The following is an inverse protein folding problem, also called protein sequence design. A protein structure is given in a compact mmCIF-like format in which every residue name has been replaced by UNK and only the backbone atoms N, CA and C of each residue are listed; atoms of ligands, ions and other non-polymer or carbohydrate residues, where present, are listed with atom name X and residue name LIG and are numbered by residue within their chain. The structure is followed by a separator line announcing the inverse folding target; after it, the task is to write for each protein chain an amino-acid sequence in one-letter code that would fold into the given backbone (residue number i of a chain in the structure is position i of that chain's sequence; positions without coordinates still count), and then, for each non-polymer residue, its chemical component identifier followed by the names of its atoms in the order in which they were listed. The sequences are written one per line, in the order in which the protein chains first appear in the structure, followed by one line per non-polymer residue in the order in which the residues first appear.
data_IF_194258226882
#
_entry.id   IF_194258226882
#
_cell.length_a   1.000
_cell.length_b   1.000
_cell.length_c   1.000
_cell.angle_alpha   90.00
_cell.angle_beta   90.00
_cell.angle_gamma   90.00
#
_symmetry.space_group_name_H-M   'P 1'
#
loop_
_entity.id
_entity.type
_entity.pdbx_description
1 polymer ?
#
# COMPACT_ATOMS: atom_id res chain seq x y z
N UNK A 1 26.91 -91.32 41.08
CA UNK A 1 26.04 -91.00 40.55
C UNK A 1 25.23 -89.52 41.92
N UNK A 2 25.49 -88.29 41.94
CA UNK A 2 24.60 -87.67 42.00
C UNK A 2 25.99 -86.20 41.68
N UNK A 3 25.69 -85.75 40.36
CA UNK A 3 26.31 -84.38 40.26
C UNK A 3 25.68 -83.08 40.71
N UNK A 4 26.57 -82.33 41.47
CA UNK A 4 26.64 -81.01 42.36
C UNK A 4 27.13 -79.98 40.95
N UNK A 5 25.96 -78.78 40.57
CA UNK A 5 26.00 -78.19 39.71
C UNK A 5 26.26 -76.66 40.57
N UNK A 6 27.29 -75.67 39.89
CA UNK A 6 27.40 -74.62 40.63
C UNK A 6 26.46 -73.64 39.67
N UNK A 7 25.66 -72.84 40.29
CA UNK A 7 24.95 -71.56 39.79
C UNK A 7 25.86 -70.23 40.20
N UNK A 8 26.43 -69.93 39.05
CA UNK A 8 27.14 -68.31 38.65
C UNK A 8 26.42 -67.63 38.43
N UNK A 9 26.15 -66.98 39.63
CA UNK A 9 25.65 -65.59 39.84
C UNK A 9 26.55 -64.28 39.16
N UNK A 10 25.90 -63.79 37.68
CA UNK A 10 26.70 -62.86 37.34
C UNK A 10 25.64 -61.60 37.91
N UNK A 11 26.58 -61.17 38.65
CA UNK A 11 26.25 -59.63 39.21
C UNK A 11 26.40 -58.19 38.06
N UNK A 12 25.11 -58.43 37.07
CA UNK A 12 25.43 -57.19 36.46
C UNK A 12 25.21 -55.05 37.56
N UNK A 13 26.42 -55.37 37.71
CA UNK A 13 26.81 -53.60 37.97
C UNK A 13 26.26 -52.73 37.01
N UNK A 14 25.12 -52.39 36.84
CA UNK A 14 24.85 -51.24 36.39
C UNK A 14 25.22 -49.96 37.09
N UNK A 15 26.66 -49.62 36.66
CA UNK A 15 27.33 -48.54 37.02
C UNK A 15 26.71 -47.11 36.56
N UNK A 16 25.44 -46.96 37.29
CA UNK A 16 24.60 -45.19 37.24
C UNK A 16 26.07 -44.44 37.46
N UNK A 17 26.56 -44.39 36.13
CA UNK A 17 27.08 -42.67 35.85
C UNK A 17 26.29 -41.50 36.06
N UNK A 18 26.56 -40.91 36.96
CA UNK A 18 26.05 -39.53 37.09
C UNK A 18 26.61 -38.66 36.31
N UNK A 19 25.86 -38.23 34.64
CA UNK A 19 26.41 -37.49 33.89
C UNK A 19 26.57 -36.17 34.55
N UNK A 20 27.88 -35.68 34.73
CA UNK A 20 27.36 -34.33 35.54
C UNK A 20 27.42 -33.13 34.39
N UNK A 21 26.27 -32.33 34.76
CA UNK A 21 25.48 -31.63 33.89
C UNK A 21 26.89 -30.35 33.57
N UNK A 22 27.15 -30.11 31.78
CA UNK A 22 28.10 -29.60 31.11
C UNK A 22 27.74 -28.13 31.85
N UNK A 23 28.85 -27.33 31.96
CA UNK A 23 29.32 -26.11 32.55
C UNK A 23 30.20 -25.21 31.61
N UNK A 24 29.69 -23.99 32.17
CA UNK A 24 30.61 -23.12 31.12
C UNK A 24 31.80 -22.39 31.31
N UNK A 25 33.24 -22.21 31.07
CA UNK A 25 33.59 -21.93 32.18
C UNK A 25 33.71 -20.46 32.13
N UNK A 26 34.48 -20.24 33.37
CA UNK A 26 33.69 -18.33 34.27
C UNK A 26 34.04 -17.63 32.91
N UNK A 27 33.02 -16.84 32.83
CA UNK A 27 33.09 -15.91 32.28
C UNK A 27 32.45 -15.96 30.40
N UNK A 28 32.15 -17.16 30.02
CA UNK A 28 31.54 -18.03 29.09
C UNK A 28 30.39 -18.14 29.15
N UNK A 29 29.55 -18.76 28.22
CA UNK A 29 27.91 -18.98 28.19
C UNK A 29 27.15 -17.82 28.09
N UNK A 30 27.60 -16.75 28.97
CA UNK A 30 26.65 -15.92 29.28
C UNK A 30 25.71 -14.84 27.88
N UNK A 31 24.42 -15.18 28.08
CA UNK A 31 23.62 -14.38 26.71
C UNK A 31 24.00 -15.54 25.61
N UNK A 32 24.00 -16.62 25.63
CA UNK A 32 24.62 -17.67 24.28
C UNK A 32 22.95 -17.83 24.34
N UNK A 33 22.04 -17.49 22.93
CA UNK A 33 21.12 -18.14 22.17
C UNK A 33 20.83 -18.68 21.34
N UNK A 34 20.34 -19.53 21.56
CA UNK A 34 20.33 -21.19 20.81
C UNK A 34 19.19 -20.72 19.40
N UNK A 35 20.15 -20.79 18.27
CA UNK A 35 19.82 -20.19 16.74
C UNK A 35 18.49 -20.94 16.58
N UNK A 36 17.94 -22.39 16.41
CA UNK A 36 16.88 -23.12 16.98
C UNK A 36 15.72 -22.54 17.02
N UNK A 37 16.10 -21.85 18.32
CA UNK A 37 14.98 -21.08 18.93
C UNK A 37 14.16 -19.87 18.65
N UNK A 38 15.41 -19.50 17.98
CA UNK A 38 15.02 -17.77 17.24
C UNK A 38 15.16 -17.81 15.83
N UNK A 39 15.40 -18.44 15.31
CA UNK A 39 15.33 -18.16 13.70
C UNK A 39 14.35 -19.04 13.01
N UNK A 40 13.35 -18.25 12.22
CA UNK A 40 11.85 -18.90 11.82
C UNK A 40 10.91 -18.84 13.46
N UNK A 41 11.44 -18.64 14.18
CA UNK A 41 10.13 -18.93 15.18
C UNK A 41 9.46 -17.65 14.78
N UNK A 42 7.99 -18.30 15.38
CA UNK A 42 6.55 -17.28 14.74
C UNK A 42 5.88 -17.42 16.08
N UNK A 43 5.17 -16.00 16.66
CA UNK A 43 4.37 -15.59 17.86
C UNK A 43 3.40 -14.79 17.48
N UNK A 44 2.32 -15.47 17.49
CA UNK A 44 0.78 -14.93 17.44
C UNK A 44 0.71 -13.45 17.80
N UNK A 45 0.04 -11.94 17.29
CA UNK A 45 0.07 -11.04 17.99
C UNK A 45 -1.60 -10.86 17.69
N UNK A 46 -1.76 -10.68 19.24
CA UNK A 46 -3.23 -9.77 19.31
C UNK A 46 -3.05 -8.18 19.27
N UNK A 47 -3.84 -7.84 19.08
CA UNK A 47 -3.85 -6.25 18.72
C UNK A 47 -4.46 -5.26 19.44
N UNK A 48 -4.58 -4.38 20.29
CA UNK A 48 -5.44 -4.10 20.81
C UNK A 48 -6.10 -2.58 20.57
N UNK A 49 -6.72 -1.45 21.31
CA UNK A 49 -6.58 -0.47 20.74
C UNK A 49 -5.79 0.95 20.12
N UNK A 50 -5.72 1.72 19.65
CA UNK A 50 -5.31 2.43 18.52
C UNK A 50 -4.31 3.21 19.68
N UNK A 51 -2.97 3.63 19.59
CA UNK A 51 -2.28 4.74 20.37
C UNK A 51 -2.43 6.20 19.98
N UNK A 52 -2.84 7.07 21.38
CA UNK A 52 -3.59 7.96 21.06
C UNK A 52 -2.83 9.13 20.65
N UNK A 53 -1.40 8.71 21.26
CA UNK A 53 -0.11 9.64 21.59
C UNK A 53 0.60 9.23 20.19
N UNK A 54 0.29 8.67 19.34
CA UNK A 54 1.19 8.51 18.27
C UNK A 54 1.09 9.00 17.07
N UNK A 55 1.86 10.12 17.42
CA UNK A 55 2.21 11.30 16.13
C UNK A 55 2.66 10.57 15.24
N UNK A 56 2.01 9.53 14.07
CA UNK A 56 2.04 9.53 12.83
C UNK A 56 2.96 10.53 12.25
N UNK A 57 4.42 10.57 12.04
CA UNK A 57 5.65 11.69 11.71
C UNK A 57 5.13 11.89 10.51
N UNK A 58 4.55 13.65 10.54
CA UNK A 58 3.86 14.01 9.33
C UNK A 58 5.17 15.14 9.10
N UNK A 59 6.06 13.66 8.00
CA UNK A 59 6.98 14.39 7.57
C UNK A 59 6.46 15.44 6.04
N UNK A 60 6.24 16.26 5.97
CA UNK A 60 5.81 17.64 5.41
C UNK A 60 6.14 17.14 3.76
N UNK A 61 4.95 16.45 2.75
CA UNK A 61 4.93 16.37 1.84
C UNK A 61 5.39 17.76 1.02
N UNK A 62 5.46 18.11 0.05
CA UNK A 62 5.46 19.28 -0.51
C UNK A 62 3.52 20.21 -1.16
N UNK A 63 3.27 19.01 -0.49
CA UNK A 63 1.46 18.98 0.07
C UNK A 63 1.00 19.05 0.96
N UNK A 64 0.32 20.51 1.71
CA UNK A 64 0.21 20.90 2.78
C UNK A 64 -0.42 19.88 3.24
N UNK A 65 -1.55 18.73 3.06
CA UNK A 65 -1.92 17.67 3.46
C UNK A 65 -2.10 16.55 2.78
N UNK A 66 -2.27 15.75 2.84
CA UNK A 66 -2.73 14.14 2.41
C UNK A 66 -3.59 13.68 3.46
N UNK A 67 -5.06 13.48 2.74
CA UNK A 67 -5.82 13.35 4.05
C UNK A 67 -7.07 11.67 3.14
N UNK A 68 -6.66 10.84 3.59
CA UNK A 68 -7.01 9.61 3.86
C UNK A 68 -8.94 9.49 4.37
N UNK A 69 -9.51 9.30 3.18
CA UNK A 69 -11.20 8.91 3.70
C UNK A 69 -11.11 7.59 4.69
N UNK A 70 -11.59 8.30 5.82
CA UNK A 70 -12.01 7.64 7.59
C UNK A 70 -12.24 6.30 7.00
N UNK A 71 -13.41 5.35 6.27
CA UNK A 71 -13.44 4.20 6.20
C UNK A 71 -12.35 3.19 5.17
N UNK A 72 -11.57 3.49 4.32
CA UNK A 72 -10.29 3.27 3.83
C UNK A 72 -9.46 1.87 4.95
N UNK A 73 -9.72 0.71 4.41
CA UNK A 73 -8.92 0.06 5.17
C UNK A 73 -7.81 0.39 5.73
N UNK A 74 -6.93 1.18 4.89
CA UNK A 74 -5.85 2.07 4.89
C UNK A 74 -5.73 3.35 6.33
N UNK A 75 -6.55 4.24 5.99
CA UNK A 75 -7.32 5.08 7.14
C UNK A 75 -7.66 4.39 8.67
N UNK A 76 -7.62 3.19 8.21
CA UNK A 76 -8.08 2.58 9.33
C UNK A 76 -6.91 1.26 10.77
N UNK A 77 -5.95 1.38 9.61
CA UNK A 77 -4.65 1.17 10.33
C UNK A 77 -3.90 2.27 10.56
N UNK A 78 -3.14 2.18 12.02
CA UNK A 78 -2.48 2.64 13.33
C UNK A 78 -1.81 2.66 14.04
N UNK A 79 -0.50 2.66 14.66
CA UNK A 79 -0.50 2.72 15.64
C UNK A 79 -0.96 1.64 16.89
N UNK A 80 -0.59 0.58 17.04
CA UNK A 80 -1.78 0.10 17.98
C UNK A 80 -0.25 -0.75 18.66
N UNK A 81 -1.23 -1.05 20.55
CA UNK A 81 -1.07 -1.66 21.69
C UNK A 81 -0.91 -3.55 21.09
N UNK A 82 0.16 -4.58 20.59
CA UNK A 82 -0.41 -5.62 21.07
C UNK A 82 0.44 -6.26 22.29
N UNK A 83 -0.04 -7.68 22.02
CA UNK A 83 0.07 -8.87 23.04
C UNK A 83 0.61 -10.01 22.10
N UNK A 84 1.76 -10.33 22.41
CA UNK A 84 2.76 -11.06 21.92
C UNK A 84 3.72 -11.65 23.13
N UNK A 85 3.84 -13.05 22.65
CA UNK A 85 5.38 -14.10 23.31
C UNK A 85 6.56 -13.30 22.69
N UNK A 86 6.24 -12.44 21.70
CA UNK A 86 7.56 -12.44 21.30
C UNK A 86 8.05 -11.22 21.98
N UNK A 87 9.20 -11.75 23.25
CA UNK A 87 10.02 -10.31 23.49
C UNK A 87 10.61 -9.41 23.39
N UNK A 88 11.41 -9.76 22.15
CA UNK A 88 12.03 -8.88 21.25
C UNK A 88 11.37 -8.08 20.72
N UNK A 89 10.11 -7.67 20.45
CA UNK A 89 9.48 -6.58 19.97
C UNK A 89 9.18 -5.55 20.76
N UNK A 90 9.38 -5.63 21.53
CA UNK A 90 9.64 -4.39 22.84
C UNK A 90 8.80 -3.48 22.58
N UNK A 91 8.51 -2.01 22.66
CA UNK A 91 7.61 -1.08 22.10
C UNK A 91 7.98 -0.48 20.76
N UNK A 92 8.74 -1.01 19.79
CA UNK A 92 8.61 -0.88 18.83
C UNK A 92 7.12 -0.85 17.63
N UNK A 93 7.08 0.49 17.17
CA UNK A 93 5.88 0.86 16.28
C UNK A 93 5.33 -0.52 15.69
N UNK A 94 3.76 -0.84 16.30
CA UNK A 94 3.42 -1.90 15.09
C UNK A 94 1.93 -0.76 14.33
N UNK A 95 2.13 -0.65 13.03
CA UNK A 95 1.05 -0.33 12.75
C UNK A 95 0.16 -1.27 12.16
N UNK A 96 -1.22 -1.81 12.50
CA UNK A 96 -2.17 -2.57 12.25
C UNK A 96 -3.10 -2.67 12.56
N UNK A 97 -4.43 -2.97 11.88
CA UNK A 97 -6.08 -3.25 12.34
C UNK A 97 -5.82 -3.33 13.80
N UNK A 98 -6.33 -2.18 14.42
CA UNK A 98 -7.23 -1.80 15.96
C UNK A 98 -7.59 -3.47 16.20
N UNK A 99 -7.37 -4.38 17.14
CA UNK A 99 -8.65 -5.19 18.19
C UNK A 99 -8.87 -6.08 17.05
N UNK A 100 -7.81 -6.78 16.67
CA UNK A 100 -7.63 -7.86 15.52
C UNK A 100 -7.14 -8.49 16.84
N UNK A 101 -7.62 -9.92 16.80
CA UNK A 101 -7.55 -11.53 17.51
C UNK A 101 -6.19 -12.40 16.77
N UNK A 102 -6.77 -11.56 15.47
CA UNK A 102 -5.70 -13.42 14.93
C UNK A 102 -5.68 -12.15 13.23
N UNK A 103 -4.71 -12.81 12.39
CA UNK A 103 -3.84 -12.31 11.24
C UNK A 103 -2.46 -11.80 11.01
N UNK A 104 -2.15 -11.16 12.39
CA UNK A 104 -0.84 -11.11 12.54
C UNK A 104 0.16 -11.99 13.28
N UNK A 105 1.39 -11.79 12.80
CA UNK A 105 2.63 -12.58 13.41
C UNK A 105 3.48 -12.08 13.44
N UNK A 106 4.12 -12.36 14.62
CA UNK A 106 6.07 -11.77 14.53
C UNK A 106 6.95 -13.09 14.13
N UNK A 107 7.50 -12.99 13.75
CA UNK A 107 8.54 -13.56 12.63
C UNK A 107 10.25 -13.44 13.06
N UNK A 108 11.05 -14.14 13.91
CA UNK A 108 12.23 -13.87 14.02
C UNK A 108 12.86 -14.58 12.57
N UNK A 109 14.07 -13.05 12.51
CA UNK A 109 15.25 -13.87 11.23
C UNK A 109 16.44 -13.13 11.80
N UNK A 110 17.52 -14.23 11.66
CA UNK A 110 18.86 -14.29 11.87
C UNK A 110 19.57 -14.26 10.67
N UNK A 111 19.92 -13.07 10.41
CA UNK A 111 21.08 -12.73 9.23
C UNK A 111 22.09 -12.41 9.99
N UNK A 112 23.32 -12.06 9.25
CA UNK A 112 24.63 -12.29 9.43
C UNK A 112 24.99 -11.09 10.47
N UNK A 113 24.02 -9.60 10.15
CA UNK A 113 24.32 -8.43 10.79
C UNK A 113 23.39 -8.22 12.28
N UNK A 114 22.47 -8.97 12.25
CA UNK A 114 20.71 -8.52 12.98
C UNK A 114 20.42 -10.13 13.25
N UNK A 115 19.39 -9.92 14.35
CA UNK A 115 18.19 -10.55 14.53
C UNK A 115 17.67 -9.64 14.06
N UNK A 116 16.61 -9.81 13.36
CA UNK A 116 14.93 -9.13 12.60
C UNK A 116 13.98 -9.44 13.42
N UNK A 117 12.84 -9.11 13.74
CA UNK A 117 11.85 -8.98 13.93
C UNK A 117 11.02 -8.40 13.22
N UNK A 118 10.30 -9.10 12.61
CA UNK A 118 9.11 -9.14 11.68
C UNK A 118 7.71 -9.19 11.78
N UNK A 119 6.56 -8.47 11.03
CA UNK A 119 5.70 -8.49 11.05
C UNK A 119 5.14 -9.26 9.85
N UNK A 120 4.48 -10.25 10.11
CA UNK A 120 4.02 -11.64 9.31
C UNK A 120 2.45 -11.33 9.18
N UNK A 121 1.94 -10.85 7.59
CA UNK A 121 0.38 -10.99 8.01
C UNK A 121 0.26 -11.01 6.08
N UNK A 122 -0.80 -11.36 6.00
CA UNK A 122 -1.81 -11.48 4.45
C UNK A 122 -1.14 -9.70 4.03
N UNK A 123 -1.63 -9.80 2.39
CA UNK A 123 -1.12 -8.78 1.73
C UNK A 123 -2.41 -7.36 2.41
N UNK A 124 -3.51 -7.84 2.54
CA UNK A 124 -4.81 -7.10 3.32
C UNK A 124 -4.64 -6.67 4.46
N UNK A 125 -3.70 -7.00 4.78
CA UNK A 125 -3.47 -6.93 6.36
C UNK A 125 -2.15 -5.82 6.81
N UNK A 126 -1.38 -5.30 5.73
CA UNK A 126 0.22 -4.64 5.69
C UNK A 126 -0.48 -3.19 5.41
N UNK A 127 0.14 -2.33 6.20
CA UNK A 127 -0.12 -1.36 5.62
C UNK A 127 0.70 -1.45 3.54
N UNK A 128 0.19 -0.26 2.74
CA UNK A 128 0.71 -0.25 1.45
C UNK A 128 2.27 0.45 1.90
N UNK A 129 2.57 1.00 2.40
CA UNK A 129 3.55 2.21 2.42
C UNK A 129 4.84 1.10 3.40
N UNK A 130 4.10 0.22 4.26
CA UNK A 130 5.45 -1.29 4.13
C UNK A 130 5.47 -2.06 3.39
N UNK A 131 4.19 -2.61 2.43
CA UNK A 131 3.67 -3.83 1.57
C UNK A 131 5.46 -3.26 0.64
N UNK A 132 5.71 -2.14 0.34
CA UNK A 132 6.90 -2.16 -0.57
C UNK A 132 8.13 -2.20 -0.20
N UNK A 133 8.25 -2.08 1.07
CA UNK A 133 9.73 -2.99 1.52
C UNK A 133 9.86 -4.45 2.03
N UNK A 134 8.55 -5.05 1.70
CA UNK A 134 8.02 -6.14 2.48
C UNK A 134 8.36 -7.66 1.54
N UNK A 135 9.09 -8.58 2.55
CA UNK A 135 9.19 -9.71 1.77
C UNK A 135 8.50 -10.50 2.04
N UNK A 136 7.89 -11.04 0.32
CA UNK A 136 7.02 -12.23 -0.04
C UNK A 136 7.66 -13.52 0.49
N UNK A 137 6.75 -14.53 1.26
CA UNK A 137 7.04 -15.67 1.90
C UNK A 137 6.71 -16.72 0.96
N UNK A 138 6.82 -17.89 0.90
CA UNK A 138 6.54 -18.89 -0.02
C UNK A 138 4.91 -18.92 -0.33
N UNK A 139 4.21 -18.75 1.08
CA UNK A 139 3.20 -18.79 1.40
C UNK A 139 2.26 -17.87 1.11
N UNK A 140 2.65 -16.82 0.40
CA UNK A 140 1.86 -15.96 0.09
C UNK A 140 1.78 -14.44 0.51
N UNK A 141 2.30 -14.80 1.88
CA UNK A 141 2.52 -14.00 2.96
C UNK A 141 3.05 -12.88 3.15
N UNK A 142 2.90 -11.71 3.65
CA UNK A 142 4.19 -10.50 3.54
C UNK A 142 5.02 -10.61 4.78
N UNK A 143 6.49 -10.44 4.76
CA UNK A 143 7.14 -9.87 6.47
C UNK A 143 8.06 -8.72 5.93
N UNK A 144 7.58 -7.67 6.99
CA UNK A 144 7.81 -6.83 7.03
C UNK A 144 8.73 -6.31 8.34
N UNK A 145 10.14 -5.76 8.35
CA UNK A 145 10.93 -5.64 9.27
C UNK A 145 10.47 -4.53 10.28
N UNK A 146 10.50 -4.50 11.34
CA UNK A 146 10.54 -3.38 12.24
C UNK A 146 11.37 -3.26 13.32
N UNK A 147 12.01 -4.10 13.79
CA UNK A 147 13.40 -3.97 14.48
C UNK A 147 14.18 -4.64 14.42
N UNK A 148 15.46 -4.57 14.91
CA UNK A 148 16.71 -5.56 14.18
C UNK A 148 17.62 -5.00 15.68
N UNK A 149 18.41 -6.40 15.89
CA UNK A 149 19.12 -5.95 17.47
C UNK A 149 20.53 -6.73 16.37
N UNK A 150 21.27 -5.96 16.60
CA UNK A 150 22.90 -6.35 15.90
C UNK A 150 23.25 -7.38 16.91
N UNK A 151 23.64 -8.50 15.60
CA UNK A 151 24.32 -9.80 16.39
C UNK A 151 25.83 -9.34 16.13
N UNK A 152 26.57 -10.42 17.59
CA UNK A 152 27.83 -9.29 18.21
C UNK A 152 28.86 -10.78 17.58
N UNK A 153 28.05 -12.12 16.84
CA UNK A 153 28.25 -13.38 17.06
C UNK A 153 28.27 -14.50 16.77
N UNK A 154 28.53 -15.56 15.95
CA UNK A 154 27.94 -16.79 15.81
C UNK A 154 29.23 -17.76 17.09
N UNK A 155 28.17 -18.94 17.30
CA UNK A 155 29.16 -19.60 18.61
C UNK A 155 28.95 -21.02 18.51
N UNK A 156 29.69 -21.88 18.58
CA UNK A 156 29.36 -23.12 18.78
C UNK A 156 29.94 -23.57 20.50
N UNK A 157 29.04 -24.55 21.20
CA UNK A 157 29.58 -24.94 22.45
C UNK A 157 30.80 -26.26 22.37
N UNK A 158 31.75 -26.37 22.82
CA UNK A 158 33.05 -27.49 22.39
C UNK A 158 33.47 -27.55 24.06
N UNK A 159 33.77 -29.23 24.14
CA UNK A 159 34.27 -29.56 25.33
C UNK A 159 35.62 -29.00 25.31
N UNK A 160 36.21 -28.64 26.79
CA UNK A 160 37.29 -28.55 26.78
C UNK A 160 37.86 -29.53 26.91
N UNK A 161 38.89 -29.70 26.29
CA UNK A 161 40.22 -31.22 26.51
C UNK A 161 41.08 -30.84 27.37
N UNK A 162 40.98 -31.69 27.83
CA UNK A 162 42.40 -31.55 28.76
C UNK A 162 43.29 -33.29 29.08
N UNK A 163 44.45 -33.05 28.64
CA UNK A 163 45.07 -34.31 28.81
C UNK A 163 44.57 -35.26 27.51
N UNK A 164 43.81 -34.73 26.31
CA UNK A 164 43.78 -35.39 25.35
C UNK A 164 42.34 -36.22 25.87
N UNK A 165 41.47 -35.65 27.12
CA UNK A 165 40.27 -36.32 26.83
C UNK A 165 39.04 -35.17 27.59
N UNK A 166 38.20 -35.10 27.06
CA UNK A 166 37.20 -34.69 26.89
C UNK A 166 36.51 -34.33 28.38
N UNK A 167 36.58 -32.73 28.91
CA UNK A 167 36.02 -32.63 29.91
C UNK A 167 34.38 -32.13 30.10
N UNK A 168 34.11 -32.32 30.91
CA UNK A 168 32.71 -31.31 30.88
C UNK A 168 32.47 -30.13 31.42
N UNK A 169 33.52 -29.21 31.20
CA UNK A 169 33.51 -28.09 30.93
C UNK A 169 33.51 -27.17 29.61
N UNK A 170 32.85 -27.01 28.93
CA UNK A 170 32.20 -26.16 27.52
C UNK A 170 32.99 -24.59 27.24
N UNK A 171 33.48 -24.66 26.30
CA UNK A 171 34.00 -23.25 25.71
C UNK A 171 33.16 -23.02 24.61
N UNK A 172 33.22 -21.72 24.71
CA UNK A 172 32.48 -20.60 23.43
C UNK A 172 33.46 -20.73 22.03
N UNK A 173 33.36 -20.93 20.93
CA UNK A 173 33.98 -21.55 20.04
C UNK A 173 32.96 -20.64 18.03
N UNK A 174 34.31 -19.29 18.79
CA UNK A 174 33.88 -18.61 17.16
C UNK A 174 33.37 -19.03 16.05
N UNK A 175 32.46 -18.40 15.26
CA UNK A 175 32.38 -19.29 13.89
C UNK A 175 31.91 -18.16 12.92
N UNK A 176 32.22 -18.32 11.63
CA UNK A 176 31.88 -17.36 10.84
C UNK A 176 30.65 -16.86 10.30
N UNK A 177 29.74 -17.96 10.10
CA UNK A 177 28.50 -17.44 10.10
C UNK A 177 27.08 -18.32 10.60
N UNK A 178 25.68 -18.31 10.65
CA UNK A 178 24.75 -19.37 10.91
C UNK A 178 24.81 -20.50 10.58
N UNK A 179 25.19 -20.49 9.30
CA UNK A 179 24.78 -22.04 9.07
C UNK A 179 25.87 -23.49 10.03
N UNK A 180 26.86 -22.61 10.25
CA UNK A 180 28.01 -23.29 10.78
C UNK A 180 27.62 -22.83 12.60
N UNK A 181 26.74 -22.17 12.64
CA UNK A 181 26.65 -22.33 14.67
C UNK A 181 25.51 -22.67 15.04
N UNK A 182 25.64 -23.21 16.58
CA UNK A 182 24.51 -23.71 17.08
C UNK A 182 23.81 -21.88 18.17
N UNK A 183 24.95 -21.63 18.66
CA UNK A 183 24.65 -20.28 19.23
C UNK A 183 24.79 -18.54 18.59
N UNK A 184 24.55 -17.77 19.06
CA UNK A 184 24.46 -16.91 18.31
C UNK A 184 24.57 -15.25 20.12
N UNK A 185 25.00 -14.05 19.75
CA UNK A 185 24.90 -13.37 20.25
C UNK A 185 24.47 -11.85 19.88
N UNK A 186 23.35 -11.39 20.62
CA UNK A 186 22.88 -10.15 20.35
C UNK A 186 23.21 -8.99 21.10
N UNK A 187 23.24 -7.98 20.31
CA UNK A 187 22.58 -6.86 21.97
C UNK A 187 21.30 -6.30 21.57
N UNK A 188 20.73 -6.65 22.96
CA UNK A 188 19.37 -6.20 23.49
C UNK A 188 19.68 -4.77 23.28
N UNK A 189 20.11 -4.15 23.65
CA UNK A 189 20.34 -2.32 24.05
C UNK A 189 20.60 -1.90 23.19
N UNK A 190 21.27 -2.49 21.55
CA UNK A 190 21.30 -1.33 20.37
C UNK A 190 20.56 -1.69 19.33
N UNK A 191 19.44 -1.35 19.86
CA UNK A 191 18.35 -1.74 18.56
C UNK A 191 18.18 -0.78 17.81
N UNK A 192 17.66 -1.23 16.48
CA UNK A 192 17.27 -0.56 15.44
C UNK A 192 16.43 -0.62 14.83
N UNK A 193 15.43 0.86 14.75
CA UNK A 193 14.14 0.71 14.24
C UNK A 193 14.45 0.67 12.42
N UNK A 194 13.44 -0.25 11.74
CA UNK A 194 13.17 -0.56 10.62
C UNK A 194 13.13 0.96 9.86
N UNK A 195 14.16 1.58 9.08
CA UNK A 195 13.59 2.89 8.26
C UNK A 195 12.96 2.68 7.06
N UNK A 196 11.98 3.16 6.71
CA UNK A 196 11.04 2.95 5.37
C UNK A 196 11.06 4.03 4.61
N UNK A 197 11.62 4.12 3.22
CA UNK A 197 11.41 5.35 2.72
C UNK A 197 9.76 6.29 3.09
N UNK A 198 10.09 7.28 2.72
CA UNK A 198 8.69 8.14 2.62
C UNK A 198 8.23 8.27 1.36
N UNK A 199 6.97 7.74 1.36
CA UNK A 199 6.27 7.05 -0.22
C UNK A 199 5.05 7.92 -0.24
N UNK A 200 4.78 9.03 -0.19
CA UNK A 200 3.88 10.50 0.08
C UNK A 200 3.87 10.50 -1.72
N UNK A 201 2.52 10.23 -2.55
CA UNK A 201 1.74 10.38 -3.80
C UNK A 201 2.59 9.00 -4.73
N UNK A 202 2.85 8.01 -3.62
CA UNK A 202 3.09 6.46 -4.38
C UNK A 202 2.17 5.56 -4.32
N UNK A 203 1.64 5.15 -5.32
CA UNK A 203 0.17 4.39 -5.85
C UNK A 203 1.04 2.74 -6.09
N UNK A 204 0.20 1.73 -6.05
CA UNK A 204 0.22 0.84 -6.72
C UNK A 204 -0.07 0.40 -7.85
N UNK A 205 0.43 0.40 -9.18
CA UNK A 205 -0.46 0.50 -10.49
C UNK A 205 -1.94 0.04 -10.33
N UNK A 206 -1.81 -1.30 -9.87
CA UNK A 206 -3.11 -1.96 -9.41
C UNK A 206 -4.45 -1.11 -8.96
N UNK A 207 -3.78 0.13 -7.66
CA UNK A 207 -4.67 1.15 -7.47
C UNK A 207 -5.46 1.70 -8.74
N UNK A 208 -4.80 2.35 -9.42
CA UNK A 208 -5.49 3.02 -10.24
C UNK A 208 -6.26 1.92 -11.60
N UNK A 209 -5.78 0.81 -11.99
CA UNK A 209 -6.26 -0.30 -12.89
C UNK A 209 -7.21 -1.47 -12.43
N UNK A 210 -6.79 -1.91 -11.22
CA UNK A 210 -7.49 -3.06 -10.44
C UNK A 210 -6.70 -4.24 -10.94
N UNK A 211 -6.74 -5.02 -10.14
CA UNK A 211 -6.03 -6.20 -10.57
C UNK A 211 -6.16 -7.26 -11.79
N UNK A 212 -7.45 -7.01 -12.45
CA UNK A 212 -7.60 -7.59 -13.57
C UNK A 212 -7.32 -6.19 -14.82
N UNK A 213 -6.96 -5.36 -14.42
CA UNK A 213 -6.63 -4.34 -15.38
C UNK A 213 -7.14 -3.26 -15.82
N UNK A 214 -8.58 -3.54 -15.63
CA UNK A 214 -9.96 -2.94 -16.51
C UNK A 214 -10.81 -2.38 -15.50
N UNK A 215 -9.87 -1.58 -14.23
CA UNK A 215 -10.94 -0.74 -13.52
C UNK A 215 -11.21 0.60 -14.62
N UNK A 216 -12.81 1.00 -14.36
CA UNK A 216 -12.97 1.85 -14.88
C UNK A 216 -13.40 2.97 -13.77
N UNK A 217 -13.07 4.60 -13.50
CA UNK A 217 -13.23 5.55 -12.91
C UNK A 217 -14.32 6.62 -13.94
N UNK A 218 -15.16 7.54 -12.79
CA UNK A 218 -15.77 8.18 -12.79
C UNK A 218 -14.73 9.37 -12.95
N UNK A 219 -14.85 10.50 -13.46
CA UNK A 219 -13.60 11.79 -13.29
C UNK A 219 -14.47 12.95 -13.28
N UNK A 220 -14.55 13.82 -12.61
CA UNK A 220 -15.32 15.30 -12.38
C UNK A 220 -14.14 16.42 -12.08
N UNK A 221 -14.24 17.07 -12.80
CA UNK A 221 -13.39 18.61 -12.49
C UNK A 221 -14.13 19.96 -12.28
N UNK A 222 -13.82 20.31 -10.96
CA UNK A 222 -14.50 21.35 -10.59
C UNK A 222 -14.02 22.24 -10.17
N UNK A 223 -13.80 23.63 -10.15
CA UNK A 223 -13.41 25.21 -9.91
C UNK A 223 -13.68 25.05 -8.11
N UNK A 224 -12.99 25.13 -7.48
CA UNK A 224 -13.41 25.28 -6.08
C UNK A 224 -12.92 26.91 -5.67
N UNK A 225 -12.35 27.32 -6.50
CA UNK A 225 -12.10 29.18 -6.35
C UNK A 225 -11.65 29.66 -7.82
N UNK A 226 -12.34 30.76 -7.51
CA UNK A 226 -11.58 31.56 -9.00
C UNK A 226 -11.45 33.28 -8.44
N UNK A 227 -10.32 33.58 -8.51
CA UNK A 227 -10.15 34.62 -7.39
C UNK A 227 -10.40 36.11 -8.71
N UNK A 228 -11.26 36.22 -8.20
CA UNK A 228 -11.94 37.72 -9.01
C UNK A 228 -13.23 37.51 -9.79
N UNK A 229 -14.14 35.77 -10.01
CA UNK A 229 -14.74 35.67 -10.65
C UNK A 229 -15.74 34.71 -9.86
N UNK A 230 -16.38 35.37 -8.50
CA UNK A 230 -17.38 33.95 -7.56
C UNK A 230 -18.25 33.04 -8.19
N UNK A 231 -18.54 33.88 -9.73
CA UNK A 231 -19.62 33.05 -10.52
C UNK A 231 -19.21 31.19 -11.52
N UNK A 232 -17.97 30.84 -11.18
CA UNK A 232 -17.29 30.05 -11.74
C UNK A 232 -17.12 29.58 -10.83
N UNK A 233 -17.28 29.63 -9.70
CA UNK A 233 -17.50 28.64 -8.42
C UNK A 233 -18.24 27.76 -8.62
N UNK A 234 -17.77 26.31 -8.26
CA UNK A 234 -18.65 25.23 -8.16
C UNK A 234 -19.12 25.09 -9.83
N UNK A 235 -18.91 25.43 -10.50
CA UNK A 235 -18.85 25.06 -12.31
C UNK A 235 -17.95 23.50 -12.17
N UNK A 236 -18.96 22.63 -12.13
CA UNK A 236 -18.47 21.37 -13.00
C UNK A 236 -18.17 22.17 -14.64
N UNK A 237 -16.85 21.85 -14.81
CA UNK A 237 -16.46 21.51 -16.16
C UNK A 237 -16.91 20.05 -16.72
N UNK A 238 -18.16 20.33 -17.62
CA UNK A 238 -18.17 19.14 -17.91
C UNK A 238 -16.62 18.34 -18.74
N UNK A 239 -16.57 17.08 -18.23
CA UNK A 239 -15.06 16.30 -18.87
C UNK A 239 -14.90 16.69 -20.19
N UNK A 240 -14.38 17.43 -20.36
CA UNK A 240 -14.41 17.86 -22.07
C UNK A 240 -13.18 17.37 -22.45
N UNK A 241 -13.74 16.02 -23.59
CA UNK A 241 -12.30 15.81 -24.67
C UNK A 241 -11.40 17.13 -24.99
N UNK A 242 -10.62 17.10 -25.95
CA UNK A 242 -9.97 17.91 -26.72
C UNK A 242 -10.78 18.77 -27.91
N UNK A 243 -12.39 18.11 -27.67
CA UNK A 243 -13.33 18.84 -29.12
C UNK A 243 -14.24 19.33 -28.20
N UNK A 244 -14.93 19.64 -26.68
CA UNK A 244 -15.21 19.75 -26.07
C UNK A 244 -16.92 18.83 -25.71
N UNK A 245 -16.36 17.84 -25.61
CA UNK A 245 -17.69 16.63 -25.56
C UNK A 245 -17.70 16.55 -24.24
N UNK A 246 -18.35 16.08 -23.36
CA UNK A 246 -18.93 15.73 -21.69
C UNK A 246 -18.69 14.62 -21.88
N UNK A 247 -17.60 14.09 -20.60
CA UNK A 247 -16.97 12.62 -21.07
C UNK A 247 -16.86 12.36 -19.51
N UNK A 248 -18.17 11.38 -18.64
CA UNK A 248 -17.99 11.21 -17.07
C UNK A 248 -16.82 10.15 -16.40
N UNK A 249 -16.80 8.81 -17.62
CA UNK A 249 -15.74 7.88 -17.34
C UNK A 249 -14.32 7.30 -18.17
N UNK A 250 -13.60 7.28 -17.62
CA UNK A 250 -11.94 7.10 -18.03
C UNK A 250 -11.53 6.03 -17.54
N UNK A 251 -10.82 5.15 -18.20
CA UNK A 251 -9.45 4.11 -17.78
C UNK A 251 -7.98 4.85 -17.56
N UNK A 252 -7.51 4.55 -16.60
CA UNK A 252 -6.14 4.46 -16.53
C UNK A 252 -5.12 3.49 -17.29
N UNK A 253 -4.33 4.41 -17.73
CA UNK A 253 -3.55 3.38 -18.54
C UNK A 253 -1.68 4.35 -18.50
N UNK A 254 -0.96 3.27 -18.86
CA UNK A 254 0.34 3.75 -18.17
C UNK A 254 1.47 3.61 -19.32
N UNK A 255 2.43 4.23 -19.47
CA UNK A 255 3.57 4.36 -20.09
C UNK A 255 5.18 4.55 -19.03
N UNK A 256 6.28 4.70 -20.11
CA UNK A 256 7.56 4.62 -18.69
C UNK A 256 7.27 6.40 -18.15
N UNK A 257 6.85 7.13 -18.51
CA UNK A 257 6.80 8.66 -18.36
C UNK A 257 5.61 9.19 -17.84
N UNK A 258 4.36 8.75 -18.17
CA UNK A 258 3.02 9.05 -17.53
C UNK A 258 2.02 8.19 -17.09
N UNK A 259 0.82 8.68 -16.56
CA UNK A 259 -0.38 8.16 -16.54
C UNK A 259 -1.17 8.91 -17.03
N UNK A 260 -2.18 8.12 -17.60
CA UNK A 260 -3.03 9.01 -19.18
C UNK A 260 -4.55 7.86 -18.80
N UNK A 261 -5.37 9.09 -18.52
CA UNK A 261 -7.05 9.19 -17.98
C UNK A 261 -7.60 9.26 -19.47
N UNK A 262 -8.03 7.81 -20.28
CA UNK A 262 -8.73 7.73 -21.69
C UNK A 262 -10.01 7.84 -21.25
N UNK A 263 -10.97 8.42 -22.40
CA UNK A 263 -12.28 8.07 -22.45
C UNK A 263 -12.48 6.37 -22.30
N UNK A 264 -13.69 6.03 -21.55
CA UNK A 264 -13.83 4.94 -22.20
C UNK A 264 -15.62 4.94 -22.95
N UNK A 265 -16.03 5.88 -23.08
CA UNK A 265 -16.95 6.43 -23.49
C UNK A 265 -16.94 7.00 -25.29
N UNK A 266 -15.92 6.06 -25.84
CA UNK A 266 -15.29 6.55 -27.30
C UNK A 266 -16.28 5.41 -28.66
N UNK A 267 -16.28 5.75 -29.75
CA UNK A 267 -17.40 4.92 -30.95
C UNK A 267 -16.55 3.93 -31.03
N UNK A 268 -16.99 2.20 -30.95
CA UNK A 268 -16.16 1.51 -30.98
C UNK A 268 -15.41 1.11 -32.49
N UNK A 269 -15.42 2.36 -33.59
CA UNK A 269 -14.05 2.29 -34.55
C UNK A 269 -13.35 2.98 -34.07
N UNK A 270 -12.65 3.39 -32.97
CA UNK A 270 -11.36 3.93 -32.52
C UNK A 270 -10.78 3.13 -31.59
N UNK A 271 -10.13 2.63 -32.32
CA UNK A 271 -8.91 1.53 -31.58
C UNK A 271 -8.41 2.25 -30.63
N UNK A 272 -8.79 1.67 -29.27
CA UNK A 272 -8.32 2.04 -28.04
C UNK A 272 -6.51 1.71 -27.70
N UNK A 273 -5.95 1.02 -28.48
CA UNK A 273 -4.55 -0.07 -28.61
C UNK A 273 -4.05 1.34 -29.08
N UNK A 274 -4.20 1.87 -30.07
CA UNK A 274 -3.75 2.82 -30.88
C UNK A 274 -3.58 4.39 -30.14
N UNK A 275 -2.12 4.25 -29.39
CA UNK A 275 -2.07 5.54 -28.29
C UNK A 275 -2.59 7.11 -29.13
N UNK A 276 -2.53 7.16 -30.09
CA UNK A 276 -2.80 8.67 -31.02
C UNK A 276 -4.33 8.63 -31.53
N UNK A 277 -4.89 7.60 -31.00
CA UNK A 277 -6.20 7.80 -31.41
C UNK A 277 -7.00 7.86 -30.27
N UNK A 278 -6.33 7.75 -29.01
CA UNK A 278 -7.14 7.67 -27.41
C UNK A 278 -7.81 8.87 -27.25
N UNK A 279 -8.68 8.80 -27.06
CA UNK A 279 -9.42 10.77 -26.31
C UNK A 279 -9.00 10.54 -24.83
N UNK A 280 -8.09 11.46 -24.99
CA UNK A 280 -7.22 11.71 -23.58
C UNK A 280 -7.74 12.75 -23.06
N UNK A 281 -8.03 12.90 -21.93
CA UNK A 281 -8.54 13.83 -20.68
C UNK A 281 -7.32 14.34 -19.50
N UNK A 282 -7.06 13.44 -19.21
CA UNK A 282 -5.72 13.95 -18.14
C UNK A 282 -4.47 13.08 -18.43
N UNK A 283 -3.30 14.03 -18.35
CA UNK A 283 -1.95 13.10 -18.09
C UNK A 283 -1.43 13.67 -16.95
N UNK A 284 -0.51 12.55 -16.38
CA UNK A 284 0.46 13.24 -14.82
C UNK A 284 1.47 12.36 -15.38
N UNK A 285 2.14 13.35 -15.33
CA UNK A 285 4.25 12.27 -14.94
C UNK A 285 4.19 11.50 -14.05
N UNK A 286 5.08 10.46 -14.08
CA UNK A 286 5.10 9.74 -13.20
C UNK A 286 6.47 9.00 -13.42
N UNK A 287 7.11 8.67 -12.10
CA UNK A 287 8.20 8.11 -11.79
C UNK A 287 8.06 6.87 -11.44
N UNK A 288 8.18 5.37 -12.09
CA UNK A 288 8.37 4.14 -11.72
C UNK A 288 9.18 3.26 -10.44
N UNK A 289 8.69 3.18 -9.32
CA UNK A 289 9.12 2.82 -8.38
C UNK A 289 9.30 1.14 -7.57
N UNK A 290 9.83 0.94 -7.37
CA UNK A 290 10.02 -0.13 -7.05
C UNK A 290 11.18 -0.13 -5.04
N UNK A 291 10.96 -0.89 -4.55
CA UNK A 291 11.34 -0.99 -3.32
C UNK A 291 12.13 -2.06 -2.81
N UNK A 292 12.93 -2.10 -2.33
CA UNK A 292 13.37 -3.44 -1.02
C UNK A 292 13.74 -2.96 0.22
N UNK A 293 13.89 -4.35 0.79
CA UNK A 293 15.22 -3.82 2.12
C UNK A 293 16.91 -4.21 1.22
N UNK A 294 17.12 -3.64 2.36
CA UNK A 294 18.50 -2.65 1.07
C UNK A 294 19.50 -4.46 1.43
N UNK A 295 20.13 -4.87 0.66
CA UNK A 295 20.97 -5.77 0.57
C UNK A 295 21.65 -5.71 1.67
N UNK A 296 22.33 -6.88 2.28
CA UNK A 296 23.99 -7.06 2.90
C UNK A 296 24.05 -8.31 2.75
N UNK A 297 24.95 -8.06 1.78
CA UNK A 297 25.72 -9.43 0.87
C UNK A 297 24.93 -10.63 -0.16
N UNK A 298 24.73 -11.68 0.09
CA UNK A 298 24.37 -12.88 -0.83
C UNK A 298 22.89 -12.92 -0.49
N UNK A 299 22.53 -13.23 0.71
CA UNK A 299 21.16 -13.59 1.19
C UNK A 299 20.78 -12.75 2.65
N UNK A 300 21.31 -11.75 3.21
CA UNK A 300 21.07 -10.84 4.06
C UNK A 300 20.13 -9.20 3.25
N UNK A 301 19.71 -8.46 4.45
CA UNK A 301 19.47 -7.09 4.38
C UNK A 301 19.46 -6.77 5.49
N UNK A 302 19.45 -5.22 5.61
CA UNK A 302 19.72 -4.53 6.22
C UNK A 302 18.61 -4.12 6.84
N UNK A 303 18.82 -3.01 8.17
CA UNK A 303 17.61 -2.42 8.50
C UNK A 303 17.20 -0.99 7.74
N UNK A 304 17.09 -1.29 7.09
CA UNK A 304 17.16 -0.05 5.98
C UNK A 304 16.04 -0.25 4.42
N UNK A 305 15.47 0.52 3.99
CA UNK A 305 14.87 0.14 2.97
C UNK A 305 15.39 0.99 1.30
N UNK A 306 15.99 0.38 0.13
CA UNK A 306 15.85 1.25 -0.61
C UNK A 306 15.30 0.77 -2.07
N UNK A 307 15.84 1.98 -2.60
CA UNK A 307 15.08 1.57 -4.03
C UNK A 307 15.25 0.82 -5.17
N UNK A 308 14.55 0.00 -5.82
CA UNK A 308 15.05 -0.70 -6.74
C UNK A 308 15.08 -0.93 -7.79
N UNK A 309 16.40 -0.27 -8.68
CA UNK A 309 16.23 0.47 -10.03
C UNK A 309 16.70 -0.83 -10.98
N UNK A 310 16.99 -2.03 -10.25
CA UNK A 310 17.61 -2.91 -11.14
C UNK A 310 16.38 -3.88 -12.18
N UNK A 311 15.06 -3.40 -11.86
CA UNK A 311 13.71 -3.90 -12.17
C UNK A 311 12.97 -3.16 -13.18
N UNK A 312 12.73 -3.42 -14.84
CA UNK A 312 12.28 -3.16 -15.73
C UNK A 312 11.14 -2.46 -15.51
N UNK A 313 10.98 -1.02 -15.71
CA UNK A 313 9.97 0.07 -15.24
C UNK A 313 8.33 -0.93 -15.52
N UNK A 314 8.49 -1.68 -16.31
CA UNK A 314 6.58 -2.82 -16.91
C UNK A 314 6.50 -3.26 -15.35
N UNK A 315 8.08 -3.93 -14.58
CA UNK A 315 7.58 -5.07 -13.65
C UNK A 315 7.68 -4.10 -12.81
N UNK A 316 7.91 -3.15 -12.32
CA UNK A 316 7.34 -2.42 -11.14
C UNK A 316 6.48 -1.99 -10.88
N UNK A 317 5.95 -2.46 -9.28
CA UNK A 317 4.95 -2.30 -8.92
C UNK A 317 4.38 -0.93 -8.30
N UNK A 318 4.78 -0.05 -8.34
CA UNK A 318 4.78 1.16 -7.95
C UNK A 318 4.77 2.57 -8.72
N UNK A 319 3.78 3.44 -8.73
CA UNK A 319 3.99 4.66 -9.35
C UNK A 319 4.03 5.53 -8.72
N UNK A 320 4.79 7.07 -8.54
CA UNK A 320 5.16 7.90 -8.35
C UNK A 320 4.44 9.02 -8.58
N UNK A 321 3.62 9.84 -8.42
CA UNK A 321 2.20 10.25 -9.37
C UNK A 321 3.00 11.94 -9.20
N UNK A 322 2.86 12.72 -10.08
CA UNK A 322 3.34 14.19 -9.89
C UNK A 322 2.50 14.65 -10.39
N UNK A 323 0.89 14.97 -9.17
CA UNK A 323 -0.59 15.95 -9.59
C UNK A 323 0.21 17.67 -9.52
N UNK A 324 1.08 17.91 -9.67
CA UNK A 324 1.55 19.40 -9.92
C UNK A 324 1.76 19.58 -11.71
N UNK A 325 1.67 18.91 -12.17
CA UNK A 325 1.98 18.71 -13.55
C UNK A 325 0.76 17.86 -14.34
N UNK A 326 -0.58 17.92 -13.86
CA UNK A 326 -1.48 17.63 -14.11
C UNK A 326 -1.57 18.39 -16.21
N UNK A 327 -1.70 17.86 -16.81
CA UNK A 327 -1.95 18.17 -18.19
C UNK A 327 -3.57 17.59 -18.75
N UNK A 328 -4.36 18.84 -18.81
CA UNK A 328 -6.03 18.28 -19.09
C UNK A 328 -6.17 19.08 -20.31
N UNK A 329 -7.02 18.79 -21.66
CA UNK A 329 -7.50 18.89 -22.90
C UNK A 329 -8.33 20.38 -22.72
N UNK A 330 -8.48 20.96 -21.54
CA UNK A 330 -9.24 22.22 -21.48
C UNK A 330 -8.11 23.19 -20.77
N UNK A 331 -7.71 22.67 -20.31
CA UNK A 331 -6.38 24.00 -19.69
C UNK A 331 -4.52 23.71 -20.40
N UNK A 332 -4.59 22.42 -21.15
CA UNK A 332 -3.24 22.13 -21.27
C UNK A 332 -2.04 21.68 -20.72
N UNK A 333 -0.62 22.32 -20.33
CA UNK A 333 -0.18 22.06 -19.57
C UNK A 333 0.33 23.16 -18.46
N UNK A 334 -0.25 23.72 -17.42
CA UNK A 334 0.04 24.92 -16.85
C UNK A 334 0.73 24.67 -15.58
N UNK A 335 1.66 25.79 -14.86
CA UNK A 335 2.31 25.44 -14.30
C UNK A 335 1.63 25.40 -12.53
N UNK A 336 0.76 24.20 -12.68
CA UNK A 336 0.13 24.54 -11.48
C UNK A 336 0.76 23.86 -10.31
N UNK A 337 0.37 24.96 -9.29
CA UNK A 337 0.64 24.74 -7.49
C UNK A 337 -0.41 23.21 -7.32
N UNK A 338 0.96 22.22 -6.74
CA UNK A 338 0.06 21.06 -6.18
C UNK A 338 -0.50 21.79 -4.46
N UNK A 339 -2.00 21.33 -3.92
CA UNK A 339 -2.84 21.83 -3.32
C UNK A 339 -2.55 20.70 -1.84
N UNK A 340 -3.75 20.05 -2.58
CA UNK A 340 -4.22 18.69 -1.51
C UNK A 340 -4.55 17.24 -2.15
N UNK A 341 -3.85 16.24 -1.65
CA UNK A 341 -4.92 14.97 -2.06
C UNK A 341 -5.62 14.01 -1.00
N UNK A 342 -6.41 13.77 -1.63
CA UNK A 342 -7.65 12.74 -0.61
C UNK A 342 -7.42 11.41 -1.41
N UNK A 343 -7.45 9.80 -0.65
CA UNK A 343 -7.24 8.97 -1.05
C UNK A 343 -8.19 8.30 -0.20
N UNK A 344 -8.87 7.15 -0.90
CA UNK A 344 -9.95 6.16 -0.18
C UNK A 344 -9.48 5.23 -1.31
N UNK A 345 -10.45 4.02 -0.91
CA UNK A 345 -9.75 2.36 -1.69
C UNK A 345 -10.51 2.66 -2.68
N UNK A 346 -11.77 3.05 -3.34
CA UNK A 346 -12.41 3.31 -4.56
C UNK A 346 -12.73 4.97 -4.83
N UNK A 347 -11.73 5.83 -4.28
CA UNK A 347 -11.95 7.25 -4.23
C UNK A 347 -10.60 7.94 -4.27
N UNK A 348 -9.95 8.51 -5.10
CA UNK A 348 -9.19 10.17 -4.92
C UNK A 348 -9.35 10.90 -5.92
N UNK A 349 -8.70 12.20 -4.90
CA UNK A 349 -8.88 13.62 -5.71
C UNK A 349 -7.29 14.07 -5.63
N UNK A 350 -7.20 14.76 -6.17
CA UNK A 350 -6.51 16.08 -6.29
C UNK A 350 -6.72 17.08 -6.54
N UNK A 351 -6.30 18.35 -5.89
CA UNK A 351 -6.37 19.98 -6.11
C UNK A 351 -5.70 20.53 -6.52
N UNK A 352 -5.56 21.07 -7.52
CA UNK A 352 -4.30 22.44 -7.96
C UNK A 352 -4.79 23.89 -7.78
N UNK A 353 -3.73 24.60 -8.04
CA UNK A 353 -4.00 25.71 -8.37
C UNK A 353 -3.20 26.55 -9.61
N UNK A 354 -3.89 27.32 -10.24
CA UNK A 354 -3.62 27.78 -11.46
C UNK A 354 -3.11 29.47 -10.79
N UNK A 355 -1.98 29.65 -10.53
CA UNK A 355 -1.27 31.01 -10.49
C UNK A 355 -2.01 32.10 -11.67
N UNK A 356 -1.88 31.32 -12.37
CA UNK A 356 -2.47 32.50 -13.95
C UNK A 356 -3.66 33.16 -14.09
N UNK A 357 -4.73 32.04 -13.81
CA UNK A 357 -5.86 32.35 -13.94
C UNK A 357 -6.36 32.38 -12.33
N UNK A 358 -5.67 32.56 -11.40
CA UNK A 358 -5.78 32.37 -9.64
C UNK A 358 -7.02 31.92 -9.35
N UNK A 359 -6.94 30.21 -10.39
CA UNK A 359 -7.68 29.48 -10.18
C UNK A 359 -7.78 27.85 -9.40
N UNK A 360 -8.78 27.43 -8.17
CA UNK A 360 -8.42 26.50 -7.95
C UNK A 360 -9.37 25.11 -8.68
N UNK A 361 -8.60 24.20 -8.96
CA UNK A 361 -8.79 23.06 -9.56
C UNK A 361 -9.18 22.06 -9.33
N UNK A 362 -10.22 21.01 -9.04
CA UNK A 362 -10.17 19.66 -7.77
C UNK A 362 -10.92 18.74 -9.04
N UNK A 363 -9.52 17.69 -9.06
CA UNK A 363 -9.93 16.56 -9.83
C UNK A 363 -10.35 15.16 -9.19
N UNK A 364 -12.04 14.92 -9.14
CA UNK A 364 -12.02 13.37 -8.58
C UNK A 364 -12.51 12.45 -9.04
N UNK A 365 -11.63 11.10 -8.92
CA UNK A 365 -12.39 10.04 -9.48
C UNK A 365 -12.96 9.24 -8.38
N UNK A 366 -13.73 8.55 -9.00
CA UNK A 366 -14.34 7.47 -7.95
C UNK A 366 -14.47 6.24 -9.14
N UNK A 367 -14.43 4.98 -8.67
CA UNK A 367 -14.11 3.68 -8.93
C UNK A 367 -15.39 3.26 -9.68
N UNK A 368 -15.29 2.45 -10.70
CA UNK A 368 -16.73 1.70 -10.94
C UNK A 368 -16.67 1.01 -10.74
N UNK A 369 -17.38 0.42 -9.88
CA UNK A 369 -17.85 -0.96 -8.83
C UNK A 369 -18.54 -1.85 -9.66
N UNK A 370 -19.18 -1.70 -10.65
CA UNK A 370 -20.31 -2.44 -11.51
C UNK A 370 -22.31 -2.41 -10.49
N UNK A 371 -21.74 -1.92 -9.42
CA UNK A 371 -23.05 -2.11 -8.58
C UNK A 371 -24.21 -0.70 -9.36
N UNK A 372 -23.48 -0.20 -10.03
CA UNK A 372 -24.92 1.14 -10.83
C UNK A 372 -25.59 0.16 -12.04
N UNK A 373 -25.99 -1.12 -11.76
CA UNK A 373 -27.02 -1.09 -12.48
C UNK A 373 -28.07 0.16 -13.51
N UNK A 374 -27.61 0.64 -14.28
CA UNK A 374 -27.86 1.81 -14.97
C UNK A 374 -27.93 1.47 -16.41
N UNK A 375 -29.01 1.63 -17.03
CA UNK A 375 -29.13 1.28 -18.82
C UNK A 375 -29.17 3.12 -19.19
N UNK A 376 -27.89 3.32 -20.33
CA UNK A 376 -28.09 4.35 -20.20
C UNK A 376 -29.34 5.00 -21.39
N UNK A 377 -29.88 6.18 -20.51
CA UNK A 377 -31.26 6.50 -21.12
C UNK A 377 -30.85 8.00 -22.05
N UNK A 378 -30.84 7.73 -23.03
CA UNK A 378 -31.24 8.88 -24.33
C UNK A 378 -31.08 10.41 -23.31
N UNK A 379 -30.42 11.20 -23.21
CA UNK A 379 -31.39 12.52 -22.55
C UNK A 379 -31.75 13.27 -24.18
N UNK A 380 -33.35 13.57 -23.97
CA UNK A 380 -33.93 14.29 -24.87
C UNK A 380 -33.44 15.97 -24.91
N UNK A 381 -33.98 16.99 -25.42
CA UNK A 381 -34.14 18.33 -25.22
C UNK A 381 -34.62 18.92 -23.95
N UNK A 382 -35.66 18.38 -23.88
CA UNK A 382 -37.03 18.59 -22.83
C UNK A 382 -36.20 17.80 -21.18
N UNK A 383 -35.58 17.05 -21.34
CA UNK A 383 -34.89 16.24 -20.56
C UNK A 383 -33.59 17.34 -19.73
N UNK A 384 -33.00 17.90 -20.80
CA UNK A 384 -31.70 18.74 -20.68
C UNK A 384 -31.32 19.66 -19.53
N UNK A 385 -33.00 20.68 -19.74
CA UNK A 385 -33.23 21.68 -18.98
C UNK A 385 -33.45 21.26 -17.58
N UNK A 386 -33.52 20.38 -17.51
CA UNK A 386 -34.14 19.27 -15.81
C UNK A 386 -32.96 18.76 -15.48
N UNK A 387 -32.23 17.97 -15.80
CA UNK A 387 -30.79 16.88 -15.58
C UNK A 387 -30.20 17.26 -16.55
N UNK A 388 -29.96 18.25 -17.35
CA UNK A 388 -28.45 18.82 -18.17
C UNK A 388 -27.15 18.54 -16.98
N UNK A 389 -26.75 18.74 -15.98
CA UNK A 389 -26.18 18.17 -14.72
C UNK A 389 -25.64 17.09 -14.75
N UNK A 390 -26.33 16.17 -15.06
CA UNK A 390 -25.75 14.90 -15.23
C UNK A 390 -25.96 13.70 -16.43
N UNK A 391 -25.19 14.59 -17.71
CA UNK A 391 -25.42 13.98 -18.63
C UNK A 391 -23.22 13.52 -19.32
N UNK A 392 -23.57 12.28 -20.02
CA UNK A 392 -22.70 11.89 -20.38
C UNK A 392 -22.81 12.05 -22.18
N UNK A 393 -22.13 12.77 -22.90
CA UNK A 393 -21.85 12.44 -24.40
C UNK A 393 -21.07 11.07 -24.44
N UNK A 394 -21.25 10.46 -25.81
CA UNK A 394 -20.47 9.58 -26.33
C UNK A 394 -19.33 10.60 -27.30
N UNK A 395 -18.24 9.88 -27.15
CA UNK A 395 -17.37 10.49 -28.42
C UNK A 395 -17.08 10.02 -29.86
N UNK A 396 -17.56 11.06 -31.08
CA UNK A 396 -17.87 9.81 -32.59
C UNK A 396 -16.97 10.74 -33.40
N UNK A 397 -16.15 10.02 -34.14
CA UNK A 397 -15.67 10.61 -35.30
C UNK A 397 -16.46 11.84 -36.16
N UNK A 398 -15.76 13.09 -35.92
CA UNK A 398 -16.45 14.30 -36.52
C UNK A 398 -16.55 14.04 -38.26
N UNK A 399 -17.65 13.46 -38.76
CA UNK A 399 -18.28 13.32 -39.73
C UNK A 399 -19.54 14.13 -40.30
N UNK A 400 -19.70 13.74 -41.85
CA UNK A 400 -21.18 14.48 -41.99
C UNK A 400 -22.37 13.95 -41.12
N UNK A 401 -22.39 12.87 -40.78
CA UNK A 401 -23.06 11.49 -40.21
C UNK A 401 -23.57 12.37 -38.55
N UNK A 402 -22.58 13.17 -37.99
CA UNK A 402 -22.47 13.71 -36.41
C UNK A 402 -23.54 14.94 -36.52
N UNK A 403 -23.74 15.12 -37.97
CA UNK A 403 -24.69 16.82 -38.04
C UNK A 403 -26.14 16.52 -38.61
N UNK A 404 -26.58 15.16 -38.44
CA UNK A 404 -27.77 14.91 -39.11
C UNK A 404 -28.43 14.89 -37.46
N UNK A 405 -29.79 15.90 -37.72
CA UNK A 405 -30.41 16.58 -36.41
C UNK A 405 -31.11 14.95 -35.59
N UNK A 406 -31.44 14.12 -36.61
CA UNK A 406 -31.85 13.27 -35.84
C UNK A 406 -31.10 11.44 -34.88
N UNK A 407 -29.26 12.24 -35.15
CA UNK A 407 -28.48 11.93 -34.37
C UNK A 407 -27.60 12.33 -33.56
N UNK A 408 -27.65 13.77 -33.61
CA UNK A 408 -27.62 14.59 -32.48
C UNK A 408 -27.68 14.37 -31.15
N UNK A 409 -28.99 14.38 -30.75
CA UNK A 409 -29.82 14.14 -29.46
C UNK A 409 -29.52 12.60 -28.87
N UNK A 410 -29.04 11.78 -30.22
CA UNK A 410 -28.95 10.05 -29.68
C UNK A 410 -27.78 9.72 -28.85
N UNK A 411 -26.78 10.73 -28.80
CA UNK A 411 -25.22 10.49 -27.84
C UNK A 411 -25.23 11.22 -26.89
N UNK A 412 -26.50 12.07 -26.71
CA UNK A 412 -25.86 12.33 -24.65
C UNK A 412 -27.08 11.44 -24.08
N UNK A 413 -26.88 11.35 -23.28
CA UNK A 413 -27.20 10.09 -21.91
C UNK A 413 -27.34 10.86 -20.58
N UNK A 414 -28.22 10.55 -20.22
CA UNK A 414 -28.36 11.42 -18.85
C UNK A 414 -28.03 9.84 -17.72
N UNK A 415 -26.72 10.47 -16.80
CA UNK A 415 -26.23 9.93 -15.75
C UNK A 415 -27.23 10.01 -14.68
N UNK A 416 -28.08 9.11 -14.91
CA UNK A 416 -28.70 8.82 -13.38
C UNK A 416 -28.38 8.18 -12.24
N UNK A 417 -27.98 9.09 -11.36
CA UNK A 417 -27.56 8.37 -9.93
C UNK A 417 -28.89 7.34 -9.51
N UNK A 418 -28.05 6.04 -9.33
CA UNK A 418 -28.76 5.32 -7.70
C UNK A 418 -30.60 5.51 -7.81
N UNK A 419 -31.01 4.64 -9.03
CA UNK A 419 -32.79 4.55 -8.87
C UNK A 419 -32.78 3.46 -8.33
N UNK A 420 -32.48 2.54 -7.76
CA UNK A 420 -32.81 1.22 -7.05
C UNK A 420 -32.75 1.84 -5.78
N UNK A 421 -32.07 2.62 -5.08
CA UNK A 421 -32.28 3.11 -3.85
C UNK A 421 -33.02 4.56 -3.48
N UNK A 422 -33.97 4.99 -4.31
CA UNK A 422 -34.18 6.23 -4.13
C UNK A 422 -34.30 7.35 -3.36
N UNK A 423 -32.61 7.53 -3.29
CA UNK A 423 -31.62 8.39 -3.10
C UNK A 423 -30.82 9.08 -4.08
N UNK A 424 -30.73 10.69 -3.89
CA UNK A 424 -29.04 10.80 -4.65
C UNK A 424 -28.67 11.84 -3.30
N UNK A 425 -27.18 11.51 -3.46
CA UNK A 425 -26.64 12.23 -2.29
C UNK A 425 -25.44 12.88 -2.69
N UNK A 426 -25.24 13.96 -1.86
CA UNK A 426 -24.50 14.94 -2.44
C UNK A 426 -23.66 14.94 -1.10
N UNK A 427 -22.64 15.15 -1.46
CA UNK A 427 -21.17 15.27 -0.14
C UNK A 427 -20.78 16.46 0.02
N UNK A 428 -21.30 16.97 0.82
CA UNK A 428 -20.43 18.38 1.46
C UNK A 428 -19.20 18.24 1.88
N UNK A 429 -17.74 18.74 1.59
CA UNK A 429 -17.12 18.82 2.68
C UNK A 429 -16.93 20.32 3.34
N UNK A 430 -15.79 20.36 4.13
CA UNK A 430 -15.55 21.74 4.93
C UNK A 430 -15.06 22.85 4.38
N UNK A 431 -14.82 22.52 3.07
CA UNK A 431 -14.50 23.69 1.86
C UNK A 431 -15.11 23.71 0.71
N UNK A 432 -16.25 23.27 1.01
CA UNK A 432 -17.31 22.96 -0.29
C UNK A 432 -18.14 24.56 0.05
N UNK A 433 -18.69 25.45 -1.23
CA UNK A 433 -18.78 26.24 -1.19
C UNK A 433 -20.57 26.38 -0.92
N UNK A 434 -21.03 27.46 0.31
CA UNK A 434 -22.78 26.83 1.15
C UNK A 434 -23.67 27.36 -0.21
N UNK A 435 -23.10 28.44 -1.58
CA UNK A 435 -24.20 28.43 -2.54
C UNK A 435 -24.00 27.25 -3.44
N UNK A 436 -23.68 26.06 -3.04
CA UNK A 436 -23.98 25.00 -3.98
C UNK A 436 -24.64 24.12 -3.30
N UNK A 437 -24.94 23.97 -2.07
CA UNK A 437 -26.20 23.44 -1.55
C UNK A 437 -27.60 23.31 -2.19
N UNK A 438 -28.51 25.07 -2.38
CA UNK A 438 -29.38 24.86 -3.01
C UNK A 438 -29.67 24.20 -4.75
N UNK A 439 -28.46 24.13 -5.50
CA UNK A 439 -28.07 23.52 -6.32
C UNK A 439 -28.46 22.23 -6.21
N UNK A 440 -28.07 21.69 -5.58
CA UNK A 440 -27.81 19.96 -4.94
C UNK A 440 -29.39 19.77 -4.66
N UNK A 441 -29.80 20.70 -3.48
CA UNK A 441 -31.74 20.33 -3.16
C UNK A 441 -32.66 20.57 -4.47
N UNK A 442 -32.05 21.30 -5.68
CA UNK A 442 -32.83 21.29 -6.36
C UNK A 442 -32.80 20.32 -7.58
N UNK A 443 -31.75 19.69 -7.75
CA UNK A 443 -31.07 18.68 -8.49
C UNK A 443 -31.74 17.55 -7.51
N UNK A 444 -31.96 17.22 -6.45
CA UNK A 444 -32.64 16.16 -5.59
C UNK A 444 -34.21 16.32 -6.10
N UNK A 445 -34.65 17.63 -5.89
CA UNK A 445 -36.17 17.55 -6.32
C UNK A 445 -36.64 17.37 -7.37
N UNK A 446 -35.72 17.57 -8.51
CA UNK A 446 -36.21 17.06 -10.01
C UNK A 446 -36.23 15.80 -10.09
N UNK A 447 -35.53 14.97 -9.22
CA UNK A 447 -35.55 13.40 -9.18
C UNK A 447 -36.19 12.85 -8.17
#
# INVERSE_FOLDING_TARGET
MRLLLPILMLSLVLGCTKKRDESFVQGQGKDLLEVSQYDGAEFDVETQDKLVDYKENPSVSKSDKVTHAKDSAIARMSAVKVITKADLLGDAPFIALPNQKTGYKIRYVINKDFLVVMKVADKSLIHPQEAAGAMKLDDGRLAVPIVGYPVKGFFNAENVEQNGAKTNKMTEASVNDKANSRYFKVDKNARTLYKLQEKLDIFTKEFFTGADGKSEWYLGQTILAAGGDSSLTGWAMAQEDSQLNALSKVKFTFNHSEMRAISVNQDSRIDISDEVKQVLLLKLPIDWKEYRATPSGTSSFTMTEEENNSIDWEKRSYVKVDFAKAWTAATGELPFRFVDLEVDKDYFSFTVYDPTNNMRFKFSFLRDTGNRNYKAKRLMHEDFEKFGFFNTQKHEITNYEKYKEEDYGKNEFINRYNVKNGEVVFHFTEGSDEKLIPYAAKAAEEW
#
